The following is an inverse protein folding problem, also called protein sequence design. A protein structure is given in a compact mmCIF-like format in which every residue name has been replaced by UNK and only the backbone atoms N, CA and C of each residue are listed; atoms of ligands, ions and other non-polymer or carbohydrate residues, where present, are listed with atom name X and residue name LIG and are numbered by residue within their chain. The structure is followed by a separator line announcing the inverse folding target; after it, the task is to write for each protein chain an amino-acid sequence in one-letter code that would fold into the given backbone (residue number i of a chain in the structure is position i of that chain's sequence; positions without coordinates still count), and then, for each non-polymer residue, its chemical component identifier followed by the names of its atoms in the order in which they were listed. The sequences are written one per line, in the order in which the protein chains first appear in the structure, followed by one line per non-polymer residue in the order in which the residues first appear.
data_IF_822104348161
#
_entry.id   IF_822104348161
#
_cell.length_a   1.000
_cell.length_b   1.000
_cell.length_c   1.000
_cell.angle_alpha   90.00
_cell.angle_beta   90.00
_cell.angle_gamma   90.00
#
_symmetry.space_group_name_H-M   'P 1'
#
loop_
_entity.id
_entity.type
_entity.pdbx_description
1 polymer ?
#
# COMPACT_ATOMS: atom_id res chain seq x y z
N UNK A 1 9.59 -0.84 -20.79
CA UNK A 1 10.94 0.29 -20.23
C UNK A 1 10.61 1.42 -19.57
N UNK A 2 10.80 1.80 -18.06
CA UNK A 2 9.78 2.88 -17.67
C UNK A 2 11.00 4.08 -17.93
N UNK A 3 10.94 5.30 -18.63
CA UNK A 3 11.37 6.09 -18.30
C UNK A 3 12.06 7.12 -17.20
N UNK A 4 12.02 6.30 -15.71
CA UNK A 4 12.74 6.84 -14.97
C UNK A 4 14.02 5.58 -14.73
N UNK A 5 14.09 4.78 -15.31
CA UNK A 5 15.13 3.80 -14.82
C UNK A 5 16.21 3.97 -16.22
N UNK A 6 17.96 4.05 -15.67
CA UNK A 6 18.77 4.02 -16.89
C UNK A 6 18.73 2.60 -17.45
N UNK A 7 19.19 1.78 -16.57
CA UNK A 7 19.38 0.44 -17.24
C UNK A 7 18.88 -0.66 -16.24
N UNK A 8 17.13 -0.37 -16.47
CA UNK A 8 16.64 -1.01 -15.76
C UNK A 8 15.42 -2.07 -15.95
N UNK A 9 14.67 -3.06 -15.38
CA UNK A 9 13.61 -3.63 -15.79
C UNK A 9 12.30 -2.97 -14.79
N UNK A 10 11.03 -3.40 -15.28
CA UNK A 10 10.04 -2.88 -14.74
C UNK A 10 9.38 -4.59 -14.93
N UNK A 11 8.48 -4.97 -14.13
CA UNK A 11 7.94 -6.28 -13.94
C UNK A 11 6.70 -5.82 -13.92
N UNK A 12 5.70 -5.86 -15.10
CA UNK A 12 4.32 -5.51 -14.69
C UNK A 12 3.70 -7.06 -15.02
N UNK A 13 2.59 -6.71 -14.13
CA UNK A 13 1.73 -8.48 -14.01
C UNK A 13 0.66 -8.31 -15.19
N UNK A 14 -0.63 -9.44 -15.20
CA UNK A 14 -1.82 -9.30 -15.71
C UNK A 14 -2.19 -9.42 -14.36
N UNK A 15 -3.43 -8.46 -14.24
CA UNK A 15 -4.79 -8.54 -13.30
C UNK A 15 -4.82 -9.95 -12.53
N UNK A 16 -4.36 -10.07 -11.63
CA UNK A 16 -4.41 -10.91 -10.49
C UNK A 16 -5.22 -11.28 -9.29
N UNK A 17 -5.50 -12.15 -8.31
CA UNK A 17 -6.22 -12.12 -7.10
C UNK A 17 -5.19 -12.13 -6.46
N UNK A 18 -5.36 -11.65 -5.08
CA UNK A 18 -4.17 -11.85 -4.06
C UNK A 18 -3.79 -13.02 -3.69
N UNK A 19 -4.79 -14.20 -3.79
CA UNK A 19 -4.37 -15.47 -3.52
C UNK A 19 -3.57 -16.24 -4.74
N UNK A 20 -3.97 -15.74 -5.71
CA UNK A 20 -3.05 -16.28 -7.14
C UNK A 20 -1.33 -15.57 -6.87
N UNK A 21 -1.37 -14.19 -6.57
CA UNK A 21 -0.27 -13.81 -5.99
C UNK A 21 0.53 -14.66 -5.10
N UNK A 22 -0.33 -15.05 -4.15
CA UNK A 22 0.28 -15.83 -2.38
C UNK A 22 0.63 -17.22 -3.58
N UNK A 23 0.07 -18.05 -3.80
CA UNK A 23 -0.03 -19.20 -3.88
C UNK A 23 0.69 -20.03 -5.42
N UNK A 24 0.18 -19.20 -6.39
CA UNK A 24 0.80 -19.90 -8.03
C UNK A 24 1.54 -18.61 -8.46
N UNK A 25 1.87 -17.59 -8.35
CA UNK A 25 2.59 -16.61 -8.72
C UNK A 25 4.06 -17.51 -8.19
N UNK A 26 5.21 -17.85 -9.14
CA UNK A 26 6.15 -17.81 -8.66
C UNK A 26 7.07 -16.87 -8.58
N UNK A 27 6.58 -16.13 -7.36
CA UNK A 27 7.48 -14.74 -7.24
C UNK A 27 9.14 -15.22 -6.55
N UNK A 28 9.30 -15.97 -5.85
CA UNK A 28 10.53 -16.94 -5.39
C UNK A 28 11.65 -17.06 -6.11
N UNK A 29 10.73 -17.49 -7.34
CA UNK A 29 11.69 -17.83 -8.48
C UNK A 29 12.19 -16.57 -9.21
N UNK A 30 11.03 -15.74 -9.78
CA UNK A 30 11.25 -14.20 -10.22
C UNK A 30 12.19 -13.34 -9.33
N UNK A 31 11.95 -13.32 -8.07
CA UNK A 31 13.11 -12.42 -7.55
C UNK A 31 14.43 -13.08 -7.47
N UNK A 32 14.63 -14.44 -6.97
CA UNK A 32 15.87 -14.86 -6.76
C UNK A 32 16.63 -14.73 -8.11
N UNK A 33 15.86 -15.00 -9.55
CA UNK A 33 16.70 -14.68 -10.39
C UNK A 33 17.25 -13.29 -10.82
N UNK A 34 16.03 -12.14 -10.55
CA UNK A 34 16.49 -10.92 -10.62
C UNK A 34 17.96 -10.79 -9.80
N UNK A 35 17.93 -10.99 -8.39
CA UNK A 35 18.91 -10.89 -7.74
C UNK A 35 20.31 -11.61 -8.22
N UNK A 36 20.24 -12.67 -8.97
CA UNK A 36 20.87 -13.50 -9.48
C UNK A 36 21.49 -12.14 -10.79
N UNK A 37 20.77 -11.76 -11.55
CA UNK A 37 21.33 -11.08 -12.78
C UNK A 37 22.07 -9.36 -11.90
N UNK A 38 21.84 -9.39 -10.89
CA UNK A 38 22.76 -8.04 -10.14
C UNK A 38 21.36 -7.00 -10.43
N UNK A 39 20.29 -7.02 -10.18
CA UNK A 39 19.41 -6.07 -9.83
C UNK A 39 19.46 -5.66 -8.73
N UNK A 40 19.41 -4.40 -8.37
CA UNK A 40 19.53 -3.91 -6.67
C UNK A 40 18.11 -3.75 -6.26
N UNK A 41 17.20 -3.31 -6.64
CA UNK A 41 15.88 -2.96 -6.57
C UNK A 41 15.81 -1.59 -5.61
N UNK A 42 15.79 -1.61 -4.30
CA UNK A 42 15.43 -0.66 -3.28
C UNK A 42 17.15 -0.10 -3.22
N UNK A 43 18.37 -0.36 -3.50
CA UNK A 43 19.40 -0.12 -3.25
C UNK A 43 19.57 0.96 -4.42
N UNK A 44 19.02 0.85 -5.61
CA UNK A 44 19.03 1.64 -7.03
C UNK A 44 18.52 2.92 -7.05
N UNK A 45 17.49 3.41 -5.59
CA UNK A 45 16.79 4.60 -5.26
C UNK A 45 15.81 5.27 -5.85
N UNK A 46 15.90 4.69 -7.20
CA UNK A 46 14.42 4.99 -8.71
C UNK A 46 13.38 3.99 -8.33
N UNK A 47 13.88 2.64 -7.81
CA UNK A 47 12.80 1.50 -7.83
C UNK A 47 11.82 1.83 -7.08
N UNK A 48 10.10 1.17 -7.40
CA UNK A 48 9.12 1.35 -6.56
C UNK A 48 8.24 0.00 -6.72
N UNK A 49 7.60 -0.16 -5.52
CA UNK A 49 6.73 -1.31 -5.70
C UNK A 49 5.25 -0.83 -5.91
N UNK A 50 4.69 -0.81 -7.26
CA UNK A 50 3.34 0.26 -7.41
C UNK A 50 2.11 -0.98 -6.99
N UNK A 51 0.74 -1.12 -6.52
CA UNK A 51 0.04 -1.81 -6.57
C UNK A 51 -1.12 -1.09 -7.20
N UNK A 52 -1.94 -1.55 -8.40
CA UNK A 52 -3.13 -1.34 -9.47
C UNK A 52 -4.06 -2.50 -8.63
N UNK A 53 -5.22 -1.54 -7.84
CA UNK A 53 -6.35 -2.09 -7.34
C UNK A 53 -7.51 -1.92 -8.67
N UNK A 54 -8.11 -2.80 -9.17
CA UNK A 54 -9.45 -2.76 -10.21
C UNK A 54 -10.26 -1.59 -9.21
N UNK A 55 -10.77 -0.43 -10.42
CA UNK A 55 -12.08 0.17 -9.74
C UNK A 55 -13.12 -0.55 -9.22
N UNK A 56 -13.54 -1.72 -10.36
CA UNK A 56 -14.56 -2.74 -9.58
C UNK A 56 -14.47 -3.30 -8.32
N UNK A 57 -12.94 -3.55 -7.75
CA UNK A 57 -13.52 -3.86 -6.54
C UNK A 57 -13.27 -2.99 -5.13
N UNK A 58 -13.38 -1.93 -5.45
CA UNK A 58 -14.42 -0.48 -4.69
C UNK A 58 -16.30 -0.97 -4.98
N UNK A 59 -16.53 -0.97 -5.59
CA UNK A 59 -18.09 -1.35 -5.69
C UNK A 59 -18.47 -1.90 -7.25
N UNK A 60 -19.99 -2.04 -7.55
CA UNK A 60 -20.31 -2.29 -8.91
C UNK A 60 -20.95 -1.19 -9.25
N UNK A 61 -21.21 -0.09 -8.39
CA UNK A 61 -21.32 1.73 -9.27
C UNK A 61 -20.49 2.03 -8.95
N UNK A 62 -20.65 3.78 -9.57
CA UNK A 62 -19.77 4.84 -9.78
C UNK A 62 -19.93 4.92 -8.49
N UNK A 63 -21.33 5.42 -7.78
CA UNK A 63 -21.28 5.94 -6.62
C UNK A 63 -20.16 5.10 -5.27
N UNK A 64 -20.68 3.72 -5.29
CA UNK A 64 -19.75 2.81 -4.56
C UNK A 64 -18.41 3.27 -4.57
N UNK A 65 -17.45 3.22 -5.86
CA UNK A 65 -16.68 2.88 -5.85
C UNK A 65 -16.43 4.44 -5.34
N UNK A 66 -16.58 5.33 -5.69
CA UNK A 66 -16.11 6.60 -5.10
C UNK A 66 -16.20 6.88 -4.00
N UNK A 67 -17.06 6.38 -3.17
CA UNK A 67 -17.22 6.61 -1.66
C UNK A 67 -16.58 5.64 -0.91
N UNK A 68 -15.85 4.30 -1.60
CA UNK A 68 -15.12 3.58 -1.22
C UNK A 68 -13.39 4.07 -1.28
N UNK A 69 -13.23 4.55 -2.22
CA UNK A 69 -11.87 5.11 -2.59
C UNK A 69 -11.90 6.36 -1.73
N UNK A 70 -13.25 6.99 -1.52
CA UNK A 70 -12.49 8.54 -0.33
C UNK A 70 -11.95 7.79 0.63
N UNK A 71 -12.88 6.86 1.55
CA UNK A 71 -12.31 5.81 2.36
C UNK A 71 -10.85 5.69 2.28
N UNK A 72 -10.50 5.19 1.21
CA UNK A 72 -9.03 4.72 0.92
C UNK A 72 -8.17 5.94 1.17
N UNK A 73 -8.55 7.08 0.39
CA UNK A 73 -7.75 8.22 0.83
C UNK A 73 -7.85 8.76 1.74
N UNK A 74 -8.26 8.73 2.32
CA UNK A 74 -8.93 9.18 4.01
C UNK A 74 -7.96 8.41 5.02
N UNK A 75 -8.18 7.14 4.93
CA UNK A 75 -6.95 6.19 6.00
C UNK A 75 -5.81 6.36 5.29
N UNK A 76 -5.10 6.79 4.52
CA UNK A 76 -3.93 7.07 4.28
C UNK A 76 -3.19 7.94 4.28
N UNK A 77 -4.05 8.72 3.89
CA UNK A 77 -4.05 10.41 5.29
C UNK A 77 -4.04 10.52 6.61
N UNK A 78 -4.54 9.55 7.53
CA UNK A 78 -4.92 9.59 8.54
C UNK A 78 -3.66 8.74 9.38
N UNK A 79 -3.33 7.85 8.71
CA UNK A 79 -2.28 6.73 8.98
C UNK A 79 -0.67 7.19 8.19
N UNK A 80 -0.73 8.56 7.65
CA UNK A 80 0.62 8.53 6.95
C UNK A 80 2.08 8.38 7.60
N UNK A 81 2.00 8.61 8.97
CA UNK A 81 3.06 8.25 9.63
C UNK A 81 3.80 6.52 9.60
N UNK A 82 2.58 5.66 9.65
CA UNK A 82 2.17 4.20 9.95
C UNK A 82 2.76 3.63 8.83
N UNK A 83 1.85 4.36 7.49
CA UNK A 83 2.34 3.98 6.26
C UNK A 83 3.62 4.00 5.65
N UNK A 84 4.12 5.65 6.18
CA UNK A 84 5.34 6.05 5.31
C UNK A 84 6.32 5.00 5.88
N UNK A 85 6.15 4.43 7.38
CA UNK A 85 7.07 3.47 7.95
C UNK A 85 7.20 2.18 7.38
N UNK A 86 5.67 1.76 6.87
CA UNK A 86 5.71 0.38 6.40
C UNK A 86 6.21 0.21 5.22
N UNK A 87 6.46 1.35 4.20
CA UNK A 87 6.96 1.84 2.76
C UNK A 87 8.40 1.66 2.90
N UNK A 88 8.84 2.08 3.79
CA UNK A 88 10.49 2.32 3.77
C UNK A 88 11.02 3.16 3.02
N UNK A 89 9.73 4.27 2.58
CA UNK A 89 10.75 5.45 2.12
C UNK A 89 11.00 6.45 3.02
N UNK A 90 11.73 7.56 2.43
CA UNK A 90 11.80 8.45 3.58
C UNK A 90 10.76 9.73 3.00
N UNK A 91 10.40 10.41 3.70
CA UNK A 91 10.25 11.89 3.78
C UNK A 91 10.18 12.47 1.92
N UNK A 92 11.57 12.66 2.04
CA UNK A 92 11.78 13.52 0.77
C UNK A 92 11.19 12.40 -0.32
N UNK A 93 11.67 11.10 -0.11
CA UNK A 93 10.90 10.00 -1.46
C UNK A 93 9.82 10.39 -1.29
N UNK A 94 9.20 10.74 -0.77
CA UNK A 94 7.45 10.20 -1.22
C UNK A 94 7.42 11.41 -1.47
N UNK A 95 7.66 12.95 -0.88
CA UNK A 95 7.61 14.27 -1.74
C UNK A 95 7.75 13.82 -3.07
N UNK A 96 8.66 13.73 -3.85
CA UNK A 96 8.80 13.63 -5.23
C UNK A 96 8.33 12.72 -6.04
N UNK A 97 7.85 11.11 -5.45
CA UNK A 97 7.80 10.04 -5.87
C UNK A 97 5.86 9.64 -5.85
N UNK A 98 5.71 9.94 -4.49
CA UNK A 98 4.34 9.49 -3.95
C UNK A 98 3.93 10.67 -2.96
N UNK A 99 3.85 11.84 -3.35
CA UNK A 99 3.20 12.76 -2.60
C UNK A 99 2.00 12.33 -1.65
N UNK A 100 1.82 13.25 -0.85
CA UNK A 100 0.58 12.83 0.25
C UNK A 100 -0.31 14.22 -0.04
N UNK A 101 -1.80 13.79 -0.28
CA UNK A 101 -2.63 15.33 -0.67
C UNK A 101 -2.90 15.84 0.51
N UNK A 102 -2.71 15.26 2.15
CA UNK A 102 -2.58 15.79 3.24
C UNK A 102 -4.68 15.75 3.87
N UNK A 103 -4.42 15.44 4.71
CA UNK A 103 -5.53 14.97 5.82
C UNK A 103 -7.12 16.15 5.19
N UNK A 104 -7.98 15.89 5.70
CA UNK A 104 -9.20 16.26 5.24
C UNK A 104 -10.14 16.06 6.76
N UNK A 105 -11.49 16.76 6.98
CA UNK A 105 -12.01 16.59 7.86
C UNK A 105 -13.06 14.86 7.55
N UNK A 106 -13.56 15.01 6.48
CA UNK A 106 -14.35 13.68 5.68
C UNK A 106 -13.45 13.13 4.87
N UNK A 107 -13.80 11.95 4.67
CA UNK A 107 -13.62 10.92 3.47
C UNK A 107 -14.04 11.48 1.95
N UNK A 108 -15.25 12.22 2.52
CA UNK A 108 -16.06 12.58 0.88
C UNK A 108 -15.18 14.06 0.43
N UNK A 109 -14.61 14.92 1.54
CA UNK A 109 -13.48 16.33 1.35
C UNK A 109 -12.08 15.85 1.06
N UNK A 110 -11.39 14.48 1.72
CA UNK A 110 -10.39 14.41 1.07
C UNK A 110 -10.39 14.00 -0.24
N UNK A 111 -11.68 12.98 -0.87
CA UNK A 111 -11.87 12.85 -2.32
C UNK A 111 -12.17 13.96 -2.89
N UNK A 112 -12.83 15.19 -3.08
CA UNK A 112 -12.83 15.94 -3.90
C UNK A 112 -11.72 17.02 -3.64
N UNK A 113 -10.34 16.61 -2.62
CA UNK A 113 -9.19 17.62 -2.29
C UNK A 113 -8.52 16.94 -3.41
N UNK A 114 -8.69 15.90 -3.39
CA UNK A 114 -7.55 14.88 -4.52
C UNK A 114 -7.78 14.58 -5.78
N UNK A 115 -9.19 14.70 -6.11
CA UNK A 115 -9.75 15.37 -6.97
C UNK A 115 -9.18 16.72 -8.32
N UNK A 116 -9.13 17.49 -7.33
CA UNK A 116 -9.23 18.97 -7.67
C UNK A 116 -7.74 19.32 -7.26
N UNK A 117 -6.60 18.26 -7.16
CA UNK A 117 -5.03 18.72 -6.94
C UNK A 117 -4.64 18.60 -8.03
N UNK A 118 -3.44 19.38 -8.58
CA UNK A 118 -2.76 19.21 -9.33
C UNK A 118 -1.43 17.96 -9.33
N UNK A 119 -1.62 17.72 -8.52
CA UNK A 119 -0.29 16.45 -8.28
C UNK A 119 -0.34 15.48 -9.10
N UNK A 120 -0.80 15.20 -10.22
CA UNK A 120 -1.06 14.15 -10.99
C UNK A 120 -1.02 12.97 -10.47
N UNK A 121 0.05 11.91 -11.30
CA UNK A 121 -0.04 10.88 -11.09
C UNK A 121 1.34 10.54 -9.98
N UNK A 122 2.17 11.37 -9.38
CA UNK A 122 3.28 11.36 -8.48
C UNK A 122 2.50 11.63 -7.14
N UNK A 123 1.38 11.05 -6.27
CA UNK A 123 0.65 10.58 -5.69
C UNK A 123 1.00 9.78 -5.00
N UNK A 124 0.43 9.41 -3.56
CA UNK A 124 0.62 8.00 -2.69
C UNK A 124 -0.47 6.96 -3.24
N UNK A 125 -1.77 7.66 -3.78
CA UNK A 125 -2.79 6.68 -4.05
C UNK A 125 -3.11 7.82 -5.59
N UNK A 126 -2.77 7.41 -6.05
CA UNK A 126 -2.96 7.86 -7.76
C UNK A 126 -3.98 7.68 -8.49
N UNK A 127 -5.11 8.70 -8.80
CA UNK A 127 -6.12 8.17 -9.38
C UNK A 127 -6.32 8.43 -10.87
N UNK A 128 -5.10 9.16 -11.36
CA UNK A 128 -5.34 9.30 -12.96
C UNK A 128 -5.39 8.31 -13.71
N UNK A 129 -5.37 6.80 -14.01
CA UNK A 129 -5.70 5.52 -14.07
C UNK A 129 -7.84 5.59 -14.01
N UNK A 130 -8.05 5.38 -15.33
CA UNK A 130 -9.54 5.19 -15.75
C UNK A 130 -9.66 3.52 -14.66
N UNK A 131 -8.89 3.13 -15.26
CA UNK A 131 -9.88 0.99 -14.79
C UNK A 131 -9.24 0.57 -13.03
N UNK A 132 -8.19 1.80 -12.88
CA UNK A 132 -7.62 1.01 -11.25
C UNK A 132 -7.40 2.40 -10.64
N UNK A 133 -7.02 1.99 -9.22
CA UNK A 133 -6.47 2.73 -8.50
C UNK A 133 -5.38 2.05 -7.93
N UNK A 134 -4.17 3.30 -7.95
CA UNK A 134 -3.01 3.02 -8.13
C UNK A 134 -2.01 3.35 -6.71
N UNK A 135 -1.87 2.15 -5.59
CA UNK A 135 -1.26 2.55 -4.65
C UNK A 135 0.43 2.59 -5.15
N UNK A 136 1.49 3.70 -5.13
CA UNK A 136 2.70 4.09 -5.03
C UNK A 136 3.60 4.55 -4.19
N UNK A 137 3.35 4.72 -2.83
CA UNK A 137 4.03 4.89 -1.80
C UNK A 137 4.82 3.70 -1.31
N UNK A 138 5.14 2.36 -2.13
CA UNK A 138 5.64 1.38 -1.46
C UNK A 138 7.11 1.24 -2.04
N UNK A 139 8.73 1.05 -1.32
CA UNK A 139 9.75 0.76 -1.77
C UNK A 139 9.76 0.01 -2.37
N UNK A 140 10.35 -0.59 -3.83
CA UNK A 140 10.70 -1.60 -4.87
C UNK A 140 11.70 -2.85 -3.93
N UNK A 141 11.18 -3.76 -4.12
CA UNK A 141 11.83 -5.12 -3.17
C UNK A 141 12.18 -5.90 -3.98
N UNK A 142 13.19 -7.18 -3.69
CA UNK A 142 13.40 -8.09 -4.02
C UNK A 142 13.22 -9.43 -2.87
N UNK A 143 12.75 -9.10 -1.82
CA UNK A 143 12.48 -9.69 -0.46
C UNK A 143 11.18 -10.24 -0.56
N UNK A 144 10.98 -11.68 -1.09
CA UNK A 144 9.44 -12.14 -1.13
C UNK A 144 8.80 -12.27 0.12
N UNK A 145 8.73 -11.72 1.28
CA UNK A 145 8.05 -12.03 2.37
C UNK A 145 7.86 -9.91 2.52
N UNK A 146 8.68 -9.49 2.11
CA UNK A 146 8.19 -7.69 1.92
C UNK A 146 6.96 -7.69 0.68
N UNK A 147 6.87 -8.96 -0.32
CA UNK A 147 6.45 -8.45 -1.57
C UNK A 147 5.16 -9.18 -1.35
N UNK A 148 4.89 -10.38 -0.27
CA UNK A 148 3.47 -10.73 -0.14
C UNK A 148 3.19 -9.67 1.03
N UNK A 149 3.95 -9.02 2.36
CA UNK A 149 3.42 -8.04 2.96
C UNK A 149 2.76 -7.32 2.64
N UNK A 150 3.05 -6.38 1.21
CA UNK A 150 2.47 -5.38 1.17
C UNK A 150 1.75 -5.69 0.64
N UNK A 151 1.66 -7.04 -0.43
CA UNK A 151 -0.02 -6.80 -1.20
C UNK A 151 -1.32 -6.89 -0.28
N UNK A 152 -0.65 -7.95 1.01
CA UNK A 152 -1.66 -8.04 1.63
C UNK A 152 -2.14 -6.71 2.56
N UNK A 153 -1.21 -6.27 3.23
CA UNK A 153 -1.60 -4.90 3.44
C UNK A 153 -2.52 -4.23 2.50
N UNK A 154 -2.47 -4.26 1.28
CA UNK A 154 -3.12 -2.97 0.37
C UNK A 154 -4.54 -3.87 0.48
N UNK A 155 -4.45 -5.31 0.20
CA UNK A 155 -5.69 -6.21 0.32
C UNK A 155 -6.56 -5.29 1.43
N UNK A 156 -6.09 -5.97 2.94
CA UNK A 156 -6.89 -4.74 4.03
C UNK A 156 -6.71 -3.37 4.26
N UNK A 157 -6.19 -2.82 3.31
CA UNK A 157 -6.79 -0.90 2.86
C UNK A 157 -8.18 -1.44 2.01
N UNK A 158 -7.88 -1.97 0.89
CA UNK A 158 -9.59 -2.17 -0.12
C UNK A 158 -10.54 -2.86 0.85
N UNK A 159 -10.31 -3.44 2.00
CA UNK A 159 -11.26 -4.12 2.48
C UNK A 159 -11.82 -3.29 3.29
N UNK A 160 -11.45 -2.72 4.37
CA UNK A 160 -11.62 -1.52 5.36
C UNK A 160 -12.29 -0.28 4.54
N UNK A 161 -11.64 -0.15 3.06
CA UNK A 161 -12.50 0.99 2.48
C UNK A 161 -13.54 0.36 1.78
N UNK A 162 -13.95 -0.68 1.78
CA UNK A 162 -15.28 -1.18 0.71
C UNK A 162 -16.25 -1.49 2.29
N UNK A 163 -15.72 -2.10 3.07
CA UNK A 163 -16.94 -2.39 4.36
C UNK A 163 -17.02 -1.74 4.96
N UNK A 164 -16.58 -0.40 5.42
CA UNK A 164 -16.12 -0.36 6.47
C UNK A 164 -17.29 1.23 6.36
N UNK A 165 -18.46 2.07 7.54
CA UNK A 165 -18.51 3.17 6.88
C UNK A 165 -17.36 4.41 6.80
N UNK A 166 -17.85 5.25 6.85
CA UNK A 166 -16.74 6.89 6.76
C UNK A 166 -16.55 7.44 8.37
N UNK A 167 -17.74 6.93 8.93
CA UNK A 167 -17.91 7.28 10.59
C UNK A 167 -16.54 6.49 11.27
N UNK A 168 -17.12 5.00 10.59
CA UNK A 168 -16.17 4.18 11.21
C UNK A 168 -14.75 4.11 11.08
N UNK A 169 -14.31 4.83 9.88
CA UNK A 169 -12.60 4.75 9.41
C UNK A 169 -12.25 6.13 10.12
N UNK A 170 -13.42 7.29 10.34
CA UNK A 170 -13.01 8.26 10.68
C UNK A 170 -12.46 8.18 12.52
N UNK A 171 -13.31 7.23 13.26
CA UNK A 171 -13.00 6.41 14.57
C UNK A 171 -11.91 5.15 14.98
N UNK A 172 -12.03 5.12 13.66
CA UNK A 172 -10.86 4.14 13.51
C UNK A 172 -9.42 3.84 14.29
N UNK A 173 -8.75 3.56 15.18
CA UNK A 173 -7.59 4.08 15.24
C UNK A 173 -6.02 2.64 14.80
N UNK A 174 -5.07 2.93 14.90
CA UNK A 174 -4.16 2.22 14.28
C UNK A 174 -4.14 0.71 14.75
N UNK A 175 -4.53 0.43 16.39
CA UNK A 175 -5.10 -0.96 16.53
C UNK A 175 -6.10 -1.13 15.81
N UNK A 176 -7.26 -0.99 16.56
CA UNK A 176 -8.17 -1.70 15.42
C UNK A 176 -8.31 -1.83 14.13
N UNK A 177 -7.38 -1.54 13.42
CA UNK A 177 -6.81 -1.91 12.02
C UNK A 177 -5.81 -3.04 12.02
N UNK A 178 -5.24 -3.12 13.05
CA UNK A 178 -4.67 -4.43 13.10
C UNK A 178 -4.92 -5.42 13.69
N UNK A 179 -6.03 -5.44 14.21
CA UNK A 179 -6.71 -6.50 15.16
C UNK A 179 -7.50 -7.63 14.23
N UNK A 180 -7.87 -7.34 12.88
CA UNK A 180 -8.31 -8.52 12.07
C UNK A 180 -6.88 -9.14 11.23
N UNK A 181 -6.01 -8.79 11.07
CA UNK A 181 -4.48 -8.97 10.45
C UNK A 181 -4.10 -10.33 11.15
N UNK A 182 -4.02 -11.20 10.00
CA UNK A 182 -3.75 -12.88 10.88
C UNK A 182 -2.69 -13.39 9.69
N UNK A 183 -2.41 -12.65 8.55
CA UNK A 183 -1.74 -12.86 7.93
C UNK A 183 -0.19 -13.10 8.03
N UNK A 184 0.72 -13.94 8.38
CA UNK A 184 2.05 -14.31 9.27
C UNK A 184 3.14 -13.57 8.21
N UNK A 185 2.94 -13.60 7.26
CA UNK A 185 3.78 -12.78 6.25
C UNK A 185 4.18 -10.85 6.81
N UNK A 186 2.77 -10.40 6.70
CA UNK A 186 2.39 -9.37 7.15
C UNK A 186 2.63 -9.22 9.02
N UNK A 187 1.88 -9.65 9.14
CA UNK A 187 2.74 -9.93 10.97
C UNK A 187 3.78 -9.62 11.03
N UNK A 188 4.67 -10.38 10.68
CA UNK A 188 6.19 -10.47 10.74
C UNK A 188 6.82 -9.27 9.66
N UNK A 189 5.93 -8.58 9.44
CA UNK A 189 6.75 -7.36 8.20
C UNK A 189 6.19 -6.41 9.33
N UNK A 190 4.80 -6.27 10.14
CA UNK A 190 4.18 -4.88 10.76
C UNK A 190 5.81 -4.92 12.44
N UNK A 191 5.95 -6.23 12.67
CA UNK A 191 6.76 -6.61 14.13
C UNK A 191 8.27 -5.64 13.65
N UNK A 192 8.61 -6.13 12.16
CA UNK A 192 10.18 -5.89 12.08
C UNK A 192 9.79 -4.05 11.81
N UNK A 193 9.15 -3.86 11.06
CA UNK A 193 8.99 -2.13 10.63
C UNK A 193 8.20 -1.42 12.30
N UNK A 194 8.52 -2.20 13.39
CA UNK A 194 7.63 -1.61 14.80
C UNK A 194 6.01 -0.98 14.86
N UNK A 195 5.51 -1.59 13.90
CA UNK A 195 4.27 -1.29 13.87
C UNK A 195 3.03 -1.81 14.50
N UNK A 196 3.35 -3.15 14.65
CA UNK A 196 2.19 -3.89 15.41
C UNK A 196 2.65 -3.99 16.88
N UNK A 197 1.36 -3.02 16.92
CA UNK A 197 1.23 -2.43 18.66
C UNK A 197 -0.04 -3.65 19.71
N UNK A 198 -0.49 -4.88 18.73
CA UNK A 198 -1.00 -5.47 19.51
C UNK A 198 -0.51 -6.62 20.10
N UNK A 199 0.92 -6.93 20.05
CA UNK A 199 1.51 -7.74 20.78
C UNK A 199 1.57 -7.88 22.15
N UNK A 200 0.87 -9.13 23.17
CA UNK A 200 1.01 -8.87 24.19
C UNK A 200 2.53 -8.51 25.03
N UNK A 201 2.39 -7.91 25.68
CA UNK A 201 3.45 -8.05 26.89
C UNK A 201 4.04 -9.03 27.41
N UNK A 202 5.20 -9.21 27.47
CA UNK A 202 5.16 -10.85 28.18
C UNK A 202 5.95 -10.16 29.61
N UNK A 203 5.21 -9.83 30.67
CA UNK A 203 5.22 -9.60 31.75
C UNK A 203 5.86 -10.21 32.60
N UNK A 204 6.37 -11.76 32.60
CA UNK A 204 7.02 -12.82 33.18
C UNK A 204 8.61 -12.79 33.10
N UNK A 205 9.05 -11.74 32.39
CA UNK A 205 10.82 -11.31 33.09
C UNK A 205 10.96 -10.42 33.92
N UNK A 206 9.91 -9.25 34.24
CA UNK A 206 9.97 -8.89 35.65
C UNK A 206 10.05 -9.22 37.22
N UNK A 207 9.64 -10.11 37.65
CA UNK A 207 9.86 -11.18 38.78
C UNK A 207 11.43 -11.52 39.06
#
# INVERSE_FOLDING_TARGET
TDGSLDEGLELVTHPMTLEYHLNEMPWAEVLRKAQSMGYLSHAAGTCGLHVHISRLAFGCTYEQQEAAIARLLYFVEKFWAELLRFSRRTQSQMNRWAARYGIRLTPSEQMSHAKNSCAGRYTAVNLTNSDTVEIRMFRGTLKLNTLKATLQMVNHLVEVAVTMSDAAVQDMSWFDFLDDITEPELIQYLKERRLYVNEPVNTSEEE
#
